data_IF_414539480639
#
_entry.id   IF_414539480639
#
_cell.length_a   1.000
_cell.length_b   1.000
_cell.length_c   1.000
_cell.angle_alpha   90.00
_cell.angle_beta   90.00
_cell.angle_gamma   90.00
#
_symmetry.space_group_name_H-M   'P 1'
#
loop_
_entity.id
_entity.type
_entity.pdbx_description
1 polymer ?
#
# COMPACT_ATOMS: atom_id res chain seq x y z
N UNK A 1 19.86 -69.78 -19.44
CA UNK A 1 19.62 -68.43 -18.67
C UNK A 1 19.15 -67.17 -19.03
N UNK A 2 18.05 -67.17 -19.28
CA UNK A 2 17.42 -65.78 -19.54
C UNK A 2 16.83 -65.23 -19.17
N UNK A 3 17.00 -64.39 -17.86
CA UNK A 3 15.77 -63.37 -17.06
C UNK A 3 14.96 -62.54 -17.84
N UNK A 4 14.17 -63.04 -17.64
CA UNK A 4 12.90 -61.67 -18.01
C UNK A 4 12.74 -60.74 -17.02
N UNK A 5 13.37 -59.18 -16.79
CA UNK A 5 12.81 -58.53 -16.28
C UNK A 5 11.51 -58.14 -16.36
N UNK A 6 10.44 -58.07 -15.54
CA UNK A 6 9.26 -57.80 -15.01
C UNK A 6 9.67 -56.24 -14.94
N UNK A 7 9.25 -55.96 -15.65
CA UNK A 7 8.93 -53.98 -15.95
C UNK A 7 7.57 -53.97 -15.21
N UNK A 8 7.51 -54.58 -13.20
CA UNK A 8 6.09 -53.77 -13.19
C UNK A 8 5.94 -52.14 -13.12
N UNK A 9 4.72 -52.24 -13.87
CA UNK A 9 4.61 -50.09 -14.00
C UNK A 9 3.50 -50.61 -12.76
N UNK A 10 4.37 -50.01 -11.59
CA UNK A 10 3.94 -49.22 -10.49
C UNK A 10 3.59 -47.66 -10.77
N UNK A 11 2.35 -47.63 -11.89
CA UNK A 11 1.46 -46.52 -11.56
C UNK A 11 0.74 -45.95 -10.07
N UNK A 12 1.55 -45.61 -9.53
CA UNK A 12 1.34 -44.75 -8.16
C UNK A 12 0.29 -43.91 -8.47
N UNK A 13 -1.02 -44.16 -7.85
CA UNK A 13 -2.06 -43.29 -8.15
C UNK A 13 -2.31 -42.31 -7.42
N UNK A 14 -1.56 -41.05 -8.26
CA UNK A 14 -1.84 -39.76 -7.68
C UNK A 14 -3.09 -39.57 -7.40
N UNK A 15 -3.66 -39.50 -5.89
CA UNK A 15 -4.44 -39.17 -5.48
C UNK A 15 -4.64 -37.57 -5.98
N UNK A 16 -5.91 -37.12 -7.04
CA UNK A 16 -5.93 -36.00 -7.11
C UNK A 16 -6.51 -35.26 -6.25
N UNK A 17 -5.89 -34.28 -5.74
CA UNK A 17 -6.29 -32.62 -4.50
C UNK A 17 -7.73 -32.39 -5.32
N UNK A 18 -8.45 -32.25 -4.46
CA UNK A 18 -9.95 -32.20 -5.00
C UNK A 18 -10.01 -30.65 -5.37
N UNK A 19 -9.03 -29.79 -5.03
CA UNK A 19 -8.62 -28.68 -5.69
C UNK A 19 -8.29 -28.62 -7.14
N UNK A 20 -7.13 -29.35 -7.48
CA UNK A 20 -7.18 -29.70 -8.99
C UNK A 20 -8.32 -29.94 -9.73
N UNK A 21 -9.08 -30.87 -9.39
CA UNK A 21 -10.40 -31.15 -10.13
C UNK A 21 -11.81 -30.04 -10.05
N UNK A 22 -11.55 -29.20 -9.29
CA UNK A 22 -12.72 -27.85 -9.09
C UNK A 22 -12.10 -27.23 -9.83
N UNK A 23 -10.74 -26.61 -9.91
CA UNK A 23 -9.85 -25.84 -10.90
C UNK A 23 -9.86 -26.30 -12.45
N UNK A 24 -9.54 -27.14 -12.66
CA UNK A 24 -10.32 -27.96 -13.85
C UNK A 24 -11.49 -27.33 -14.63
N UNK A 25 -12.62 -27.51 -13.86
CA UNK A 25 -13.80 -27.56 -14.70
C UNK A 25 -14.27 -25.95 -14.67
N UNK A 26 -13.32 -24.77 -13.73
CA UNK A 26 -13.50 -23.48 -13.95
C UNK A 26 -13.44 -23.08 -15.29
N UNK A 27 -12.38 -23.83 -16.05
CA UNK A 27 -11.76 -23.43 -17.35
C UNK A 27 -11.87 -24.23 -18.23
N UNK A 28 -13.15 -25.27 -18.58
CA UNK A 28 -14.15 -25.55 -19.53
C UNK A 28 -14.65 -24.35 -20.54
N UNK A 29 -14.74 -25.31 -21.74
CA UNK A 29 -15.40 -24.29 -22.66
C UNK A 29 -16.17 -23.83 -22.77
N UNK A 30 -17.18 -24.74 -22.24
CA UNK A 30 -18.54 -25.03 -21.51
C UNK A 30 -19.23 -24.05 -20.49
N UNK A 31 -19.91 -22.90 -21.10
CA UNK A 31 -20.25 -21.60 -19.63
C UNK A 31 -21.09 -22.40 -19.10
N UNK A 32 -21.77 -23.18 -19.24
CA UNK A 32 -22.65 -23.97 -18.14
C UNK A 32 -21.61 -24.39 -16.99
N UNK A 33 -20.95 -25.73 -17.60
CA UNK A 33 -20.02 -26.24 -16.17
C UNK A 33 -18.94 -25.23 -15.52
N UNK A 34 -18.79 -24.02 -16.37
CA UNK A 34 -17.88 -22.67 -15.62
C UNK A 34 -18.68 -22.30 -14.27
N UNK A 35 -19.62 -21.97 -14.55
CA UNK A 35 -21.13 -21.43 -13.65
C UNK A 35 -21.31 -22.39 -12.35
N UNK A 36 -21.48 -23.90 -12.83
CA UNK A 36 -21.56 -25.08 -12.08
C UNK A 36 -20.43 -25.09 -11.34
N UNK A 37 -19.29 -24.91 -11.66
CA UNK A 37 -17.84 -24.65 -11.24
C UNK A 37 -17.33 -24.12 -10.36
N UNK A 38 -18.12 -22.72 -10.22
CA UNK A 38 -18.32 -21.75 -9.23
C UNK A 38 -19.15 -22.05 -7.91
N UNK A 39 -20.06 -21.95 -8.33
CA UNK A 39 -20.79 -22.44 -7.77
C UNK A 39 -20.75 -23.27 -6.25
N UNK A 40 -19.96 -24.79 -6.96
CA UNK A 40 -19.36 -25.58 -6.44
C UNK A 40 -18.34 -25.55 -5.48
N UNK A 41 -17.96 -24.18 -6.31
CA UNK A 41 -16.30 -24.26 -5.66
C UNK A 41 -16.44 -22.72 -4.42
N UNK A 42 -17.68 -22.22 -4.44
CA UNK A 42 -18.00 -21.53 -3.32
C UNK A 42 -18.85 -21.82 -1.87
N UNK A 43 -19.46 -23.25 -2.58
CA UNK A 43 -19.53 -24.39 -1.09
C UNK A 43 -18.68 -25.15 -0.94
N UNK A 44 -18.22 -25.29 -1.38
CA UNK A 44 -16.89 -26.42 -0.87
C UNK A 44 -15.67 -25.26 -0.18
N UNK A 45 -15.27 -24.00 -0.16
CA UNK A 45 -14.59 -23.24 0.41
C UNK A 45 -15.59 -23.33 1.98
N UNK A 46 -17.00 -22.80 2.34
CA UNK A 46 -17.95 -22.29 3.17
C UNK A 46 -17.73 -23.85 3.93
N UNK A 47 -17.57 -25.11 3.20
CA UNK A 47 -17.89 -25.88 3.90
C UNK A 47 -16.37 -26.33 4.36
N UNK A 48 -15.32 -26.13 3.62
CA UNK A 48 -14.20 -26.15 4.18
C UNK A 48 -13.79 -25.02 5.67
N UNK A 49 -14.15 -24.20 5.32
CA UNK A 49 -13.62 -23.01 6.22
C UNK A 49 -14.61 -23.37 7.98
N UNK A 50 -15.81 -23.86 7.53
CA UNK A 50 -16.37 -24.52 9.18
C UNK A 50 -15.63 -25.71 9.53
N UNK A 51 -14.16 -26.00 9.05
CA UNK A 51 -13.45 -27.62 9.69
C UNK A 51 -12.52 -26.58 10.24
N UNK A 52 -12.29 -26.48 11.51
CA UNK A 52 -11.11 -25.92 11.89
C UNK A 52 -9.97 -26.88 12.09
N UNK A 53 -10.09 -28.05 11.29
CA UNK A 53 -8.70 -28.89 10.99
C UNK A 53 -8.59 -28.99 9.59
N UNK A 54 -9.12 -28.42 9.17
CA UNK A 54 -8.81 -28.42 7.17
C UNK A 54 -8.75 -26.66 6.98
N UNK A 55 -7.84 -26.19 7.15
CA UNK A 55 -7.16 -24.88 6.53
C UNK A 55 -6.52 -25.14 5.30
N UNK A 56 -6.87 -23.83 4.23
CA UNK A 56 -6.33 -23.48 3.40
C UNK A 56 -4.97 -23.61 3.01
N UNK A 57 -3.73 -23.83 2.54
CA UNK A 57 -2.43 -23.40 2.07
C UNK A 57 -2.68 -22.44 1.67
N UNK A 58 -1.34 -22.18 1.49
CA UNK A 58 -1.01 -20.69 0.15
C UNK A 58 -1.09 -21.45 -1.45
N UNK A 59 -0.71 -22.35 -1.15
CA UNK A 59 -0.60 -22.91 -2.35
C UNK A 59 -1.93 -23.30 -2.99
N UNK A 60 -2.52 -24.09 -2.52
CA UNK A 60 -4.32 -24.42 -2.13
C UNK A 60 -4.71 -23.05 -3.05
N UNK A 61 -4.77 -21.94 -2.39
CA UNK A 61 -5.54 -20.63 -2.96
C UNK A 61 -5.07 -20.11 -4.13
N UNK A 62 -3.17 -20.23 -4.39
CA UNK A 62 -3.02 -19.77 -6.02
C UNK A 62 -3.46 -20.81 -6.83
N UNK A 63 -3.67 -22.08 -6.53
CA UNK A 63 -4.12 -22.98 -7.57
C UNK A 63 -5.61 -22.61 -8.08
N UNK A 64 -6.15 -22.25 -6.74
CA UNK A 64 -7.67 -21.62 -6.90
C UNK A 64 -7.63 -20.78 -7.78
N UNK A 65 -6.81 -19.21 -7.47
CA UNK A 65 -7.14 -18.19 -8.00
C UNK A 65 -6.49 -18.14 -9.12
N UNK A 66 -5.46 -19.30 -9.81
CA UNK A 66 -4.94 -19.61 -10.72
C UNK A 66 -6.55 -19.88 -11.65
N UNK A 67 -7.37 -20.90 -11.09
CA UNK A 67 -8.74 -21.30 -12.07
C UNK A 67 -9.44 -20.15 -11.77
N UNK A 68 -9.97 -19.64 -11.53
CA UNK A 68 -10.47 -18.20 -11.13
C UNK A 68 -10.10 -17.11 -12.13
N UNK A 69 -9.11 -16.78 -12.46
CA UNK A 69 -8.45 -15.82 -13.14
C UNK A 69 -8.56 -16.78 -14.82
N UNK A 70 -8.62 -17.51 -15.60
CA UNK A 70 -8.84 -18.05 -16.50
C UNK A 70 -10.45 -18.26 -16.66
N UNK A 71 -11.22 -18.44 -15.99
CA UNK A 71 -12.68 -18.28 -15.45
C UNK A 71 -13.16 -16.99 -15.75
N UNK A 72 -12.42 -15.94 -15.24
CA UNK A 72 -12.66 -14.60 -16.04
C UNK A 72 -12.38 -14.50 -17.71
N UNK A 73 -10.88 -14.92 -17.76
CA UNK A 73 -10.52 -14.56 -18.72
C UNK A 73 -11.72 -15.46 -19.99
N UNK A 74 -12.44 -16.15 -19.74
CA UNK A 74 -13.36 -17.04 -20.83
C UNK A 74 -15.03 -16.12 -20.26
N UNK A 75 -15.05 -14.87 -19.45
CA UNK A 75 -16.22 -14.49 -19.66
C UNK A 75 -16.13 -13.18 -20.78
N UNK A 76 -17.11 -13.61 -21.37
CA UNK A 76 -17.50 -12.44 -23.26
C UNK A 76 -18.39 -11.39 -22.66
N UNK A 77 -19.22 -12.06 -21.94
CA UNK A 77 -20.42 -10.89 -21.69
C UNK A 77 -20.19 -9.72 -20.57
N UNK A 78 -20.36 -8.39 -20.91
CA UNK A 78 -19.93 -7.28 -19.80
C UNK A 78 -20.89 -7.62 -18.73
N UNK A 79 -22.54 -8.13 -18.59
CA UNK A 79 -23.09 -8.49 -16.90
C UNK A 79 -22.38 -9.89 -16.73
N UNK A 80 -22.05 -10.45 -17.11
CA UNK A 80 -21.24 -11.93 -16.66
C UNK A 80 -20.04 -11.54 -16.32
N UNK A 81 -18.83 -10.52 -16.50
CA UNK A 81 -17.95 -9.94 -16.09
C UNK A 81 -17.98 -9.55 -14.88
N UNK A 82 -18.71 -8.41 -14.71
CA UNK A 82 -19.04 -7.86 -13.71
C UNK A 82 -19.59 -8.99 -12.63
N UNK A 83 -21.19 -9.31 -12.90
CA UNK A 83 -21.24 -10.74 -11.90
C UNK A 83 -20.34 -11.34 -11.25
N UNK A 84 -19.36 -11.89 -12.01
CA UNK A 84 -18.22 -12.47 -11.53
C UNK A 84 -17.10 -12.00 -11.33
N UNK A 85 -16.19 -10.96 -11.37
CA UNK A 85 -15.92 -9.83 -10.45
C UNK A 85 -16.45 -9.74 -9.66
N UNK A 86 -17.67 -9.22 -8.77
CA UNK A 86 -18.33 -9.19 -7.99
C UNK A 86 -18.24 -10.28 -6.81
N UNK A 87 -18.30 -11.80 -7.22
CA UNK A 87 -18.42 -12.64 -6.71
C UNK A 87 -17.82 -13.04 -6.06
N UNK A 88 -16.78 -13.32 -7.07
CA UNK A 88 -15.31 -13.70 -6.50
C UNK A 88 -14.85 -12.84 -5.62
N UNK A 89 -14.70 -11.22 -5.67
CA UNK A 89 -14.34 -10.70 -4.78
C UNK A 89 -15.49 -10.77 -3.22
N UNK A 90 -16.48 -11.12 -3.10
CA UNK A 90 -17.22 -11.01 -2.01
C UNK A 90 -16.68 -11.93 -1.37
N UNK A 91 -16.15 -13.16 -1.72
CA UNK A 91 -16.08 -14.42 -0.97
C UNK A 91 -14.61 -14.67 -0.07
N UNK A 92 -13.95 -13.24 0.77
CA UNK A 92 -13.21 -12.58 1.11
C UNK A 92 -13.66 -12.62 2.50
N UNK A 93 -15.49 -12.61 2.75
CA UNK A 93 -16.11 -12.11 3.86
C UNK A 93 -16.57 -13.78 4.04
N UNK A 94 -16.58 -14.52 3.36
CA UNK A 94 -17.16 -15.59 3.95
C UNK A 94 -16.00 -16.91 4.62
N UNK A 95 -14.94 -16.62 4.35
CA UNK A 95 -13.78 -16.82 5.41
C UNK A 95 -14.09 -16.56 7.01
N UNK A 96 -14.50 -17.88 8.02
CA UNK A 96 -14.82 -17.26 9.14
C UNK A 96 -13.12 -16.95 10.13
N UNK A 97 -12.11 -17.83 9.77
CA UNK A 97 -10.88 -16.98 10.21
C UNK A 97 -10.09 -15.87 9.49
N UNK A 98 -9.79 -14.63 9.89
CA UNK A 98 -9.22 -14.33 9.03
C UNK A 98 -7.78 -13.97 8.58
N UNK A 99 -7.26 -14.93 9.24
CA UNK A 99 -5.95 -15.15 8.64
C UNK A 99 -6.07 -15.82 7.22
N UNK A 100 -7.12 -16.82 7.16
CA UNK A 100 -7.49 -17.29 6.06
C UNK A 100 -7.99 -16.50 5.09
N UNK A 101 -8.83 -15.56 5.65
CA UNK A 101 -9.52 -14.65 4.73
C UNK A 101 -7.84 -13.54 3.96
N UNK A 102 -6.99 -13.42 4.61
CA UNK A 102 -6.15 -12.74 4.44
C UNK A 102 -4.87 -13.79 3.71
N UNK A 103 -4.81 -14.77 3.39
CA UNK A 103 -4.11 -15.57 2.74
C UNK A 103 -5.05 -15.34 1.01
N UNK A 104 -5.95 -15.47 1.26
CA UNK A 104 -7.25 -15.34 0.07
C UNK A 104 -6.64 -14.04 -0.66
N UNK A 105 -6.43 -13.24 0.17
CA UNK A 105 -6.58 -11.45 -0.38
C UNK A 105 -4.57 -11.53 -1.14
N UNK A 106 -3.86 -11.85 -0.02
CA UNK A 106 -2.87 -12.21 -1.00
C UNK A 106 -2.24 -13.02 -2.26
N UNK A 107 -2.92 -14.02 -2.10
CA UNK A 107 -2.65 -15.06 -3.35
C UNK A 107 -4.02 -14.39 -4.54
N UNK A 108 -4.82 -13.79 -3.90
CA UNK A 108 -5.37 -12.72 -5.11
C UNK A 108 -4.59 -11.66 -5.80
N UNK A 109 -3.78 -10.69 -4.84
CA UNK A 109 -3.00 -10.22 -5.55
C UNK A 109 -1.87 -10.20 -5.71
N UNK A 110 -1.47 -11.50 -5.46
CA UNK A 110 -0.10 -12.11 -6.22
C UNK A 110 -0.51 -13.12 -7.65
N UNK A 111 -1.53 -13.52 -7.84
CA UNK A 111 -2.51 -13.60 -9.11
C UNK A 111 -2.30 -12.77 -10.10
N UNK A 112 -2.97 -11.83 -10.05
CA UNK A 112 -2.64 -10.36 -11.13
C UNK A 112 -1.72 -9.95 -10.52
N UNK A 113 -0.83 -10.03 -10.35
CA UNK A 113 0.59 -9.62 -10.21
C UNK A 113 1.62 -10.64 -11.38
N UNK A 114 1.50 -11.84 -11.07
CA UNK A 114 1.82 -12.58 -12.21
C UNK A 114 1.39 -12.67 -13.80
N UNK A 115 0.50 -12.70 -13.66
CA UNK A 115 -0.83 -13.05 -14.65
C UNK A 115 -0.64 -11.84 -15.72
N UNK A 116 -0.85 -10.17 -15.28
CA UNK A 116 -1.17 -8.91 -15.39
C UNK A 116 -0.31 -9.19 -17.01
N UNK A 117 0.81 -9.27 -17.33
CA UNK A 117 1.65 -8.96 -18.52
C UNK A 117 1.74 -9.50 -19.56
N UNK A 118 0.74 -10.85 -19.58
CA UNK A 118 -0.21 -12.03 -20.60
C UNK A 118 -1.39 -10.99 -20.96
N UNK A 119 -1.93 -10.23 -20.21
CA UNK A 119 -3.44 -9.84 -20.87
C UNK A 119 -3.56 -9.17 -21.79
N UNK A 120 -4.24 -9.41 -22.89
CA UNK A 120 -4.14 -8.78 -23.78
C UNK A 120 -5.23 -7.47 -24.01
N UNK A 121 -5.03 -6.78 -24.80
CA UNK A 121 -5.63 -5.40 -25.43
C UNK A 121 -7.22 -5.31 -24.75
N UNK A 122 -7.65 -6.17 -25.08
CA UNK A 122 -9.25 -6.69 -25.30
C UNK A 122 -9.68 -7.12 -24.18
N UNK A 123 -9.05 -7.77 -23.46
CA UNK A 123 -9.11 -8.35 -22.15
C UNK A 123 -8.83 -7.15 -21.18
N UNK A 124 -8.00 -6.25 -20.71
CA UNK A 124 -7.74 -5.90 -19.91
C UNK A 124 -8.29 -4.77 -19.26
N UNK A 125 -9.83 -4.15 -19.80
CA UNK A 125 -11.01 -3.88 -19.11
C UNK A 125 -11.76 -4.51 -18.12
N UNK A 126 -12.04 -5.78 -18.61
CA UNK A 126 -12.56 -6.27 -17.50
C UNK A 126 -11.35 -6.85 -16.15
N UNK A 127 -10.48 -7.58 -16.32
CA UNK A 127 -9.52 -7.72 -15.14
C UNK A 127 -8.83 -5.83 -14.33
N UNK A 128 -9.28 -5.04 -15.01
CA UNK A 128 -9.10 -3.48 -14.45
C UNK A 128 -10.08 -3.32 -13.48
N UNK A 129 -10.97 -3.73 -13.75
CA UNK A 129 -13.15 -3.63 -13.25
C UNK A 129 -12.53 -5.20 -11.93
N UNK A 130 -12.36 -5.92 -12.55
CA UNK A 130 -12.20 -6.86 -11.34
C UNK A 130 -11.26 -6.87 -10.23
N UNK A 131 -10.25 -6.21 -10.52
CA UNK A 131 -8.89 -5.76 -9.55
C UNK A 131 -9.48 -4.30 -8.49
N UNK A 132 -10.29 -3.62 -9.10
CA UNK A 132 -10.87 -2.68 -8.51
C UNK A 132 -12.21 -3.11 -7.33
N UNK A 133 -13.24 -4.02 -7.75
CA UNK A 133 -13.99 -4.96 -7.00
C UNK A 133 -12.92 -5.65 -5.86
N UNK A 134 -12.15 -6.11 -6.34
CA UNK A 134 -11.26 -6.98 -5.10
C UNK A 134 -11.01 -5.94 -3.94
N UNK A 135 -10.13 -4.75 -4.48
CA UNK A 135 -9.56 -3.89 -3.77
C UNK A 135 -10.50 -3.31 -2.70
N UNK A 136 -11.90 -3.31 -3.76
CA UNK A 136 -12.48 -2.71 -2.50
C UNK A 136 -13.62 -3.44 -1.16
N UNK A 137 -13.54 -4.66 -1.80
CA UNK A 137 -13.68 -5.67 -1.18
C UNK A 137 -12.98 -6.08 0.33
N UNK A 138 -11.14 -5.69 -0.30
CA UNK A 138 -9.86 -5.98 0.56
C UNK A 138 -10.54 -4.84 2.08
N UNK A 139 -10.92 -3.71 1.51
CA UNK A 139 -11.19 -2.26 2.31
C UNK A 139 -12.90 -2.89 3.28
N UNK A 140 -13.51 -3.22 2.74
CA UNK A 140 -14.38 -3.55 3.15
C UNK A 140 -14.07 -4.55 4.24
N UNK A 141 -13.42 -5.60 3.80
CA UNK A 141 -13.03 -6.52 5.23
C UNK A 141 -11.72 -6.15 6.11
N UNK A 142 -11.23 -4.79 5.96
CA UNK A 142 -10.37 -3.98 6.69
C UNK A 142 -11.50 -3.22 7.66
N UNK A 143 -11.95 -2.72 7.05
CA UNK A 143 -13.59 -1.97 7.78
C UNK A 143 -14.42 -2.77 9.13
N UNK A 144 -14.64 -4.28 8.71
CA UNK A 144 -15.29 -4.67 9.11
C UNK A 144 -14.19 -5.66 10.52
N UNK A 145 -12.93 -5.43 10.17
CA UNK A 145 -12.07 -5.78 11.17
C UNK A 145 -11.85 -3.84 12.35
N UNK A 146 -12.51 -3.21 12.06
CA UNK A 146 -12.50 -1.78 12.53
C UNK A 146 -11.68 -1.01 12.59
N UNK A 147 -10.62 -1.51 11.09
CA UNK A 147 -9.63 -0.79 10.81
C UNK A 147 -8.29 -1.04 12.07
N UNK A 148 -8.30 -2.26 12.71
CA UNK A 148 -7.14 -2.56 13.57
C UNK A 148 -5.35 -2.34 13.07
N UNK A 149 -4.97 -1.88 14.18
CA UNK A 149 -3.38 -1.86 13.15
C UNK A 149 -2.71 -2.93 12.63
N UNK A 150 -2.51 -3.93 13.61
CA UNK A 150 -1.90 -5.39 12.97
C UNK A 150 -2.82 -5.64 12.04
N UNK A 151 -4.00 -5.93 11.17
CA UNK A 151 -4.24 -6.19 10.23
C UNK A 151 -4.20 -5.30 8.96
N UNK A 152 -4.24 -3.76 9.07
CA UNK A 152 -3.67 -2.50 8.40
C UNK A 152 -2.49 -2.65 7.93
N UNK A 153 -1.66 -3.89 8.83
CA UNK A 153 -0.22 -3.48 8.44
C UNK A 153 0.02 -4.92 7.83
N UNK A 154 -0.40 -5.94 7.80
CA UNK A 154 -0.62 -6.86 7.39
C UNK A 154 -0.87 -6.90 6.14
N UNK A 155 -1.67 -6.17 5.47
CA UNK A 155 -2.67 -6.01 4.13
C UNK A 155 -1.52 -4.74 3.45
N UNK A 156 -0.77 -3.50 4.19
CA UNK A 156 0.01 -2.84 3.07
C UNK A 156 1.02 -3.98 3.02
N UNK A 157 1.64 -4.59 4.11
CA UNK A 157 3.02 -5.50 3.63
C UNK A 157 2.33 -6.41 2.04
N UNK A 158 1.23 -6.87 2.26
CA UNK A 158 0.92 -7.86 1.44
C UNK A 158 1.05 -7.24 -0.35
N UNK A 159 0.14 -5.63 -0.04
CA UNK A 159 -0.05 -4.86 -1.43
C UNK A 159 1.41 -4.50 -1.90
N UNK A 160 2.78 -3.51 -1.15
CA UNK A 160 3.69 -3.97 -1.19
C UNK A 160 4.55 -4.90 -1.61
N UNK A 161 4.32 -5.96 -1.31
CA UNK A 161 4.85 -7.16 -1.52
C UNK A 161 4.36 -7.89 -3.24
N UNK A 162 2.90 -7.62 -3.56
CA UNK A 162 2.81 -8.28 -4.82
C UNK A 162 2.64 -7.25 -5.69
N UNK A 163 1.39 -6.20 -5.04
CA UNK A 163 1.46 -5.04 -6.72
C UNK A 163 2.50 -3.58 -6.48
N UNK A 164 2.20 -3.50 -5.15
CA UNK A 164 2.83 -2.06 -5.05
C UNK A 164 4.67 -2.19 -4.81
N UNK A 165 5.01 -3.16 -5.12
CA UNK A 165 6.30 -3.04 -4.95
C UNK A 165 7.29 -2.33 -5.74
N UNK A 166 8.09 -1.33 -4.97
CA UNK A 166 9.08 0.02 -5.64
C UNK A 166 9.81 -0.63 -6.32
N UNK A 167 10.61 -2.01 -6.25
CA UNK A 167 11.55 -2.21 -7.41
C UNK A 167 11.68 -3.51 -7.72
N UNK A 168 11.80 -4.35 -9.08
CA UNK A 168 11.45 -5.82 -9.23
C UNK A 168 10.32 -5.57 -10.42
N UNK A 169 10.27 -7.00 -11.22
CA UNK A 169 9.77 -7.58 -12.06
C UNK A 169 8.55 -7.96 -11.66
N UNK A 170 7.86 -8.35 -10.33
CA UNK A 170 7.07 -8.85 -9.21
C UNK A 170 5.73 -8.72 -10.38
N UNK A 171 5.50 -7.24 -10.10
CA UNK A 171 4.38 -7.02 -10.67
C UNK A 171 4.88 -5.80 -11.76
N UNK A 172 3.95 -6.05 -12.88
CA UNK A 172 4.18 -5.04 -13.87
C UNK A 172 3.65 -3.18 -13.93
N UNK A 173 4.56 -2.36 -14.49
CA UNK A 173 4.20 -0.92 -14.52
C UNK A 173 2.77 -0.78 -14.57
N UNK A 174 2.09 -1.42 -15.47
CA UNK A 174 0.47 -1.16 -15.50
C UNK A 174 -0.76 -1.44 -14.72
N UNK A 175 -0.34 -2.42 -14.06
CA UNK A 175 -0.82 -3.32 -12.80
C UNK A 175 -0.63 -1.99 -11.27
N UNK A 176 0.79 -1.98 -11.41
CA UNK A 176 1.35 -0.39 -10.69
C UNK A 176 0.05 0.58 -10.58
N UNK A 177 0.09 1.49 -11.67
CA UNK A 177 -0.65 2.42 -12.13
C UNK A 177 -2.09 2.67 -12.06
N UNK A 178 -2.83 1.64 -12.31
CA UNK A 178 -4.50 1.48 -12.24
C UNK A 178 -4.54 1.24 -10.34
N UNK A 179 -3.73 0.19 -10.03
CA UNK A 179 -3.89 -0.05 -8.38
C UNK A 179 -3.89 1.49 -8.19
N UNK A 180 -2.71 2.53 -8.34
CA UNK A 180 -2.40 3.91 -7.73
C UNK A 180 -3.86 4.82 -8.15
N UNK A 181 -4.46 4.47 -9.08
CA UNK A 181 -5.45 5.42 -9.47
C UNK A 181 -6.49 5.22 -9.20
N UNK A 182 -7.16 3.81 -8.56
CA UNK A 182 -8.45 3.83 -8.22
C UNK A 182 -7.87 3.43 -6.66
N UNK A 183 -7.21 3.77 -6.19
CA UNK A 183 -6.79 3.45 -5.00
C UNK A 183 -7.84 4.35 -3.88
N UNK A 184 -7.43 6.08 -3.99
CA UNK A 184 -8.22 6.38 -3.27
C UNK A 184 -9.49 6.27 -3.32
N UNK A 185 -10.48 6.41 -4.22
CA UNK A 185 -11.58 6.24 -4.76
C UNK A 185 -12.21 5.04 -3.82
N UNK A 186 -11.59 4.01 -4.24
CA UNK A 186 -11.99 2.90 -3.66
C UNK A 186 -11.90 2.55 -2.51
N UNK A 187 -11.04 3.41 -1.73
CA UNK A 187 -11.06 3.61 0.03
C UNK A 187 -11.90 4.77 0.83
N UNK A 188 -12.21 5.74 0.03
CA UNK A 188 -13.25 6.79 0.17
C UNK A 188 -14.67 5.87 0.05
N UNK A 189 -15.35 5.20 -1.05
CA UNK A 189 -16.59 4.28 -1.13
C UNK A 189 -16.15 3.15 0.95
N UNK A 190 -15.58 3.38 1.13
CA UNK A 190 -15.43 2.15 2.29
C UNK A 190 -15.08 2.95 3.73
N UNK A 191 -14.40 3.81 3.46
CA UNK A 191 -13.81 4.46 4.68
C UNK A 191 -14.44 4.78 5.86
N UNK A 192 -15.36 4.97 5.37
CA UNK A 192 -16.76 6.15 6.55
C UNK A 192 -15.86 7.32 7.30
N UNK A 193 -16.94 7.80 8.03
CA UNK A 193 -16.35 8.48 9.05
C UNK A 193 -15.66 7.54 10.15
N UNK A 194 -15.62 6.33 10.02
CA UNK A 194 -14.80 5.19 11.01
C UNK A 194 -12.83 5.51 10.70
N UNK A 195 -12.90 5.69 9.72
CA UNK A 195 -11.51 5.85 9.70
C UNK A 195 -10.61 6.72 9.75
N UNK A 196 -9.88 6.55 11.27
CA UNK A 196 -9.08 7.32 11.79
C UNK A 196 -7.62 7.90 10.77
N UNK A 197 -7.75 9.55 10.77
CA UNK A 197 -6.14 9.53 10.09
C UNK A 197 -5.05 8.78 10.09
N UNK A 198 -4.45 8.81 11.15
CA UNK A 198 -3.15 7.78 11.71
C UNK A 198 -3.31 6.45 10.95
N UNK A 199 -4.41 5.88 10.53
CA UNK A 199 -4.61 4.49 10.08
C UNK A 199 -4.54 4.99 8.32
N UNK A 200 -5.23 5.56 8.15
CA UNK A 200 -5.21 6.38 6.50
C UNK A 200 -3.45 6.32 6.23
N UNK A 201 -2.72 6.83 7.17
CA UNK A 201 -1.62 7.23 7.02
C UNK A 201 -0.44 5.67 7.01
N UNK A 202 -1.41 4.71 7.61
CA UNK A 202 -0.66 3.79 7.38
C UNK A 202 -0.69 2.73 5.95
N UNK A 203 -2.46 3.04 5.56
CA UNK A 203 -2.56 2.72 4.33
C UNK A 203 -1.89 2.77 3.27
N UNK A 204 -1.27 4.28 3.43
CA UNK A 204 -0.50 5.10 2.33
C UNK A 204 0.93 4.40 2.10
N UNK A 205 1.84 3.48 3.18
CA UNK A 205 2.74 3.35 3.55
C UNK A 205 3.70 2.88 2.09
N UNK A 206 2.84 1.69 1.18
CA UNK A 206 3.48 1.14 0.21
C UNK A 206 3.61 2.13 -0.80
N UNK A 207 2.79 3.54 -1.17
CA UNK A 207 3.21 4.68 -2.06
C UNK A 207 4.35 5.70 -1.06
N UNK A 208 4.60 5.68 -0.04
CA UNK A 208 5.59 6.08 0.77
C UNK A 208 7.08 5.28 0.50
N UNK A 209 7.05 4.04 0.27
CA UNK A 209 8.28 3.45 -0.62
C UNK A 209 8.46 3.43 -1.61
N UNK A 210 7.27 3.32 -2.53
CA UNK A 210 7.68 3.40 -3.89
C UNK A 210 8.23 5.37 -4.17
N UNK A 211 7.74 6.09 -3.60
CA UNK A 211 8.46 7.40 -3.64
C UNK A 211 9.70 7.51 -2.86
N UNK A 212 10.12 6.92 -2.23
CA UNK A 212 11.74 6.91 -1.13
C UNK A 212 12.75 5.84 -2.41
N UNK A 213 11.88 4.45 -2.58
CA UNK A 213 12.81 3.55 -3.16
C UNK A 213 12.94 3.22 -4.71
N UNK A 214 11.69 4.04 -5.87
CA UNK A 214 11.62 3.06 -6.99
C UNK A 214 12.37 3.80 -7.55
N UNK A 215 13.19 3.32 -8.63
CA UNK A 215 14.20 3.19 -9.92
C UNK A 215 12.99 3.79 -11.12
N UNK A 216 11.95 3.46 -11.07
CA UNK A 216 10.54 4.04 -12.21
C UNK A 216 10.64 5.29 -11.71
N UNK A 217 10.26 6.25 -13.13
CA UNK A 217 10.28 7.77 -12.76
C UNK A 217 8.86 7.69 -13.26
N UNK A 218 8.37 6.91 -14.15
CA UNK A 218 6.87 7.24 -14.84
C UNK A 218 6.38 7.09 -13.58
N UNK A 219 6.21 5.91 -12.76
CA UNK A 219 5.48 5.21 -11.20
C UNK A 219 5.64 6.32 -10.34
N UNK A 220 7.17 6.72 -10.03
CA UNK A 220 7.03 8.21 -8.93
C UNK A 220 6.33 8.99 -9.30
N UNK A 221 6.34 9.89 -10.72
CA UNK A 221 5.47 10.62 -11.04
C UNK A 221 3.92 10.32 -10.76
N UNK A 222 3.89 9.49 -11.10
CA UNK A 222 2.24 8.62 -11.31
C UNK A 222 1.51 8.74 -10.07
N UNK A 223 2.50 8.39 -9.16
CA UNK A 223 1.80 8.79 -7.25
C UNK A 223 1.86 9.46 -7.49
N UNK A 224 2.48 10.42 -7.22
CA UNK A 224 2.92 11.94 -7.07
C UNK A 224 2.03 12.84 -7.29
N UNK A 225 1.73 12.35 -8.80
CA UNK A 225 0.38 13.50 -9.21
C UNK A 225 -0.92 12.17 -9.11
N UNK A 226 -1.35 11.05 -9.33
CA UNK A 226 -2.53 10.54 -9.14
C UNK A 226 -2.85 9.76 -7.88
N UNK A 227 -1.69 10.25 -6.58
CA UNK A 227 -2.51 10.06 -5.27
C UNK A 227 -2.20 11.54 -4.52
N UNK A 228 -1.44 11.69 -4.18
CA UNK A 228 -0.65 13.13 -3.73
C UNK A 228 -1.33 14.38 -4.01
N UNK A 229 -1.43 14.14 -4.90
CA UNK A 229 -1.73 15.60 -5.72
C UNK A 229 -3.49 15.88 -5.85
N UNK A 230 -3.31 14.72 -5.53
CA UNK A 230 -5.45 13.98 -5.49
C UNK A 230 -5.60 14.33 -4.17
N UNK A 231 -5.24 14.08 -3.50
CA UNK A 231 -5.49 14.26 -1.97
C UNK A 231 -5.26 15.79 -1.63
N UNK A 232 -4.45 16.85 -2.32
CA UNK A 232 -4.44 18.00 -1.78
C UNK A 232 -5.58 18.93 -2.88
N UNK A 233 -6.02 18.34 -4.24
CA UNK A 233 -6.91 18.44 -4.99
C UNK A 233 -8.53 18.75 -4.42
N UNK A 234 -8.73 17.18 -3.48
CA UNK A 234 -10.09 17.21 -2.79
C UNK A 234 -10.31 17.43 -1.75
N UNK A 235 -8.55 18.47 -1.07
CA UNK A 235 -9.36 18.76 0.39
C UNK A 235 -9.89 19.88 0.48
N UNK A 236 -10.80 19.96 1.72
CA UNK A 236 -11.38 21.27 2.08
C UNK A 236 -11.09 22.64 1.97
N UNK A 237 -10.11 22.83 1.89
CA UNK A 237 -9.12 23.94 1.71
C UNK A 237 -9.16 24.25 0.26
N UNK A 238 -9.45 23.53 -0.53
CA UNK A 238 -9.18 23.36 -2.26
C UNK A 238 -10.45 24.01 -2.72
N UNK A 239 -11.70 23.53 -2.16
CA UNK A 239 -12.81 23.69 -2.40
C UNK A 239 -13.11 25.06 -2.72
N UNK A 240 -14.26 25.04 -3.54
CA UNK A 240 -13.97 26.71 -3.47
C UNK A 240 -15.82 26.37 -3.32
N UNK A 241 -16.23 27.50 -2.24
CA UNK A 241 -17.82 26.97 -1.38
C UNK A 241 -18.56 27.63 -2.64
N UNK A 242 -18.52 28.22 -3.72
CA UNK A 242 -19.40 28.26 -5.22
C UNK A 242 -19.34 27.20 -5.70
N UNK A 243 -18.28 26.08 -6.30
CA UNK A 243 -18.40 24.85 -6.59
C UNK A 243 -18.83 23.67 -5.89
N UNK A 244 -18.79 24.05 -4.29
CA UNK A 244 -19.51 22.85 -3.56
C UNK A 244 -20.99 23.48 -3.80
N UNK A 245 -21.73 24.08 -4.13
CA UNK A 245 -23.14 24.49 -4.19
C UNK A 245 -23.27 24.43 -5.55
N UNK A 246 -22.24 24.27 -6.35
CA UNK A 246 -22.91 23.22 -7.76
C UNK A 246 -22.52 22.59 -7.95
N UNK A 247 -21.87 21.44 -6.80
CA UNK A 247 -21.92 20.31 -7.40
C UNK A 247 -23.05 19.64 -5.98
N UNK A 248 -23.22 20.15 -5.10
CA UNK A 248 -24.75 19.75 -4.43
C UNK A 248 -25.49 19.58 -5.32
N UNK A 249 -26.04 20.98 -5.98
CA UNK A 249 -26.95 21.16 -6.80
C UNK A 249 -27.20 20.31 -8.37
N UNK A 250 -26.01 19.72 -8.66
CA UNK A 250 -25.67 18.93 -9.63
C UNK A 250 -26.15 17.33 -9.15
N UNK A 251 -25.81 17.35 -7.47
CA UNK A 251 -25.96 16.13 -7.32
C UNK A 251 -27.58 15.98 -6.78
N UNK A 252 -28.09 17.10 -6.66
CA UNK A 252 -29.12 17.01 -5.89
C UNK A 252 -30.46 16.95 -7.62
N UNK A 253 -30.31 17.39 -8.39
CA UNK A 253 -30.95 17.13 -9.70
C UNK A 253 -30.70 15.78 -10.01
N UNK A 254 -29.42 15.12 -10.43
CA UNK A 254 -29.32 13.75 -10.44
C UNK A 254 -29.90 13.05 -9.31
N UNK A 255 -30.07 13.16 -8.24
CA UNK A 255 -31.07 12.57 -6.99
C UNK A 255 -32.42 12.45 -7.72
N UNK A 256 -32.77 13.72 -7.94
CA UNK A 256 -33.95 14.24 -8.42
C UNK A 256 -34.69 12.96 -10.14
N UNK A 257 -33.64 12.72 -10.97
CA UNK A 257 -33.74 12.04 -11.83
C UNK A 257 -33.80 10.84 -11.59
N UNK A 258 -33.01 10.21 -10.95
CA UNK A 258 -32.84 8.95 -10.09
C UNK A 258 -34.57 8.46 -9.69
N UNK A 259 -34.88 9.41 -8.38
CA UNK A 259 -36.26 9.37 -7.88
C UNK A 259 -37.40 8.76 -9.06
N UNK A 260 -37.54 9.68 -10.14
CA UNK A 260 -38.54 9.47 -11.17
C UNK A 260 -38.20 8.40 -12.09
N UNK A 261 -37.12 7.84 -12.08
CA UNK A 261 -37.11 6.26 -12.76
C UNK A 261 -37.13 5.16 -11.51
N UNK A 262 -37.23 5.22 -10.42
CA UNK A 262 -37.43 4.13 -9.40
C UNK A 262 -38.71 3.96 -8.41
N UNK A 263 -39.96 4.14 -8.71
CA UNK A 263 -41.04 4.11 -8.20
C UNK A 263 -40.93 2.33 -8.07
N UNK A 264 -39.96 1.53 -7.49
CA UNK A 264 -40.41 0.63 -6.41
C UNK A 264 -38.91 0.06 -5.08
N UNK A 265 -39.35 -0.38 -4.03
CA UNK A 265 -38.40 -0.30 -3.23
C UNK A 265 -37.23 0.13 -2.29
N UNK A 266 -37.79 1.23 -1.20
CA UNK A 266 -37.13 2.01 -0.23
C UNK A 266 -36.38 0.85 0.17
N UNK A 267 -34.59 0.89 0.18
CA UNK A 267 -34.09 1.62 1.26
C UNK A 267 -33.54 2.98 0.79
N UNK A 268 -33.45 3.73 1.70
CA UNK A 268 -33.13 5.24 2.01
C UNK A 268 -31.79 4.62 2.58
N UNK A 269 -30.33 4.33 2.32
CA UNK A 269 -29.37 4.56 2.43
C UNK A 269 -29.06 5.77 2.06
N UNK A 270 -28.95 6.93 2.87
CA UNK A 270 -28.50 8.49 2.97
C UNK A 270 -27.11 8.23 2.83
N UNK A 271 -26.48 7.88 1.71
CA UNK A 271 -24.96 8.58 1.05
C UNK A 271 -24.62 9.41 2.10
N UNK A 272 -23.90 9.89 2.65
CA UNK A 272 -23.26 11.15 3.31
C UNK A 272 -22.43 11.13 2.72
N UNK A 273 -21.78 12.40 2.23
CA UNK A 273 -20.50 12.15 1.40
C UNK A 273 -19.53 11.95 2.18
N UNK A 274 -18.99 10.51 2.12
CA UNK A 274 -17.55 9.82 2.74
C UNK A 274 -16.31 10.66 2.17
N UNK A 275 -16.16 11.40 2.82
CA UNK A 275 -14.87 12.67 2.33
C UNK A 275 -13.57 12.14 3.72
N UNK A 276 -12.80 11.14 2.72
CA UNK A 276 -11.70 11.02 3.60
C UNK A 276 -11.13 11.86 4.45
N UNK A 277 -11.09 12.16 5.94
CA UNK A 277 -10.25 13.03 6.89
C UNK A 277 -8.81 12.85 6.44
N UNK A 278 -7.97 13.76 6.29
CA UNK A 278 -6.36 13.63 5.82
C UNK A 278 -6.25 14.63 7.01
N UNK A 279 -5.00 13.88 8.24
CA UNK A 279 -4.28 14.71 8.86
C UNK A 279 -3.20 15.49 8.36
N UNK A 280 -2.88 16.45 7.81
CA UNK A 280 -1.91 16.87 6.62
C UNK A 280 -0.76 17.40 7.41
N UNK A 281 -1.01 17.74 8.65
CA UNK A 281 0.44 17.69 9.20
C UNK A 281 0.98 17.00 9.76
N UNK A 282 0.83 15.65 10.10
CA UNK A 282 1.47 14.35 10.03
C UNK A 282 1.57 14.02 8.95
N UNK A 283 0.76 13.77 7.86
CA UNK A 283 1.45 13.22 6.14
C UNK A 283 2.72 14.23 5.42
N UNK A 284 2.89 15.60 6.39
CA UNK A 284 3.84 16.42 5.82
C UNK A 284 4.72 16.16 6.41
N UNK A 285 4.59 15.47 8.21
CA UNK A 285 6.00 14.42 8.67
C UNK A 285 6.10 13.75 8.33
N UNK A 286 5.52 12.80 8.33
CA UNK A 286 5.55 11.57 7.71
C UNK A 286 6.54 11.55 5.81
N UNK A 287 6.20 12.81 5.38
CA UNK A 287 6.70 12.17 3.67
C UNK A 287 8.66 13.56 4.23
N UNK A 288 8.53 14.27 5.33
CA UNK A 288 9.95 14.84 5.59
C UNK A 288 10.90 13.64 5.84
N UNK A 289 10.05 12.48 7.33
CA UNK A 289 10.66 11.10 7.56
C UNK A 289 11.26 10.49 6.43
N UNK A 290 10.15 10.24 5.82
CA UNK A 290 10.76 9.52 4.46
C UNK A 290 11.95 10.20 3.64
N UNK A 291 11.80 11.32 3.60
CA UNK A 291 12.89 12.22 2.92
C UNK A 291 14.39 11.78 3.45
N UNK A 292 14.24 12.03 4.86
CA UNK A 292 15.60 12.23 5.33
C UNK A 292 15.90 10.54 5.90
N UNK A 293 15.54 9.78 5.47
CA UNK A 293 16.33 8.32 5.45
C UNK A 293 17.25 8.23 4.65
N UNK A 294 18.25 7.25 5.12
CA UNK A 294 19.58 6.97 4.23
C UNK A 294 19.21 6.47 2.71
N UNK A 295 18.40 5.32 3.05
CA UNK A 295 18.15 4.94 1.52
C UNK A 295 16.99 5.51 0.42
N UNK A 296 16.77 6.87 1.13
CA UNK A 296 16.10 7.52 -0.25
C UNK A 296 16.59 7.91 -1.07
N UNK A 297 16.10 7.78 -2.52
CA UNK A 297 17.18 8.16 -3.58
C UNK A 297 16.92 9.57 -3.98
N UNK A 298 18.20 10.07 -3.99
CA UNK A 298 18.51 11.61 -4.16
C UNK A 298 17.44 11.95 -5.06
N UNK A 299 17.45 11.95 -6.11
CA UNK A 299 16.25 12.40 -7.35
C UNK A 299 14.50 12.41 -6.45
N UNK A 300 14.54 11.13 -5.84
CA UNK A 300 13.28 11.41 -5.26
C UNK A 300 13.02 12.43 -4.07
N UNK A 301 14.09 12.64 -3.28
CA UNK A 301 14.33 13.51 -2.34
C UNK A 301 13.54 14.74 -2.48
N UNK A 302 13.88 15.63 -3.94
CA UNK A 302 13.53 16.88 -4.09
C UNK A 302 11.85 16.56 -4.30
N UNK A 303 11.06 16.12 -5.11
CA UNK A 303 10.00 15.77 -4.80
C UNK A 303 9.25 15.41 -3.51
N UNK A 304 9.37 15.06 -3.17
CA UNK A 304 9.44 14.49 -1.37
C UNK A 304 8.67 15.71 -0.94
N UNK A 305 10.01 16.11 -0.11
CA UNK A 305 10.26 17.80 0.26
C UNK A 305 9.19 18.77 -0.76
N UNK A 306 9.25 18.86 -1.36
CA UNK A 306 8.11 19.12 -1.99
C UNK A 306 6.75 19.02 -1.89
N UNK A 307 6.14 17.78 -1.85
CA UNK A 307 5.06 17.37 -0.85
C UNK A 307 4.81 17.62 0.22
N UNK A 308 5.64 17.34 1.04
CA UNK A 308 5.85 18.07 2.53
C UNK A 308 5.27 19.44 2.42
N UNK A 309 6.18 20.27 1.67
CA UNK A 309 5.85 21.41 1.94
C UNK A 309 4.34 21.97 1.34
N UNK A 310 4.10 21.47 0.36
CA UNK A 310 2.66 21.56 0.04
C UNK A 310 1.31 20.99 1.20
N UNK A 311 1.82 20.02 1.43
CA UNK A 311 0.74 19.47 3.29
C UNK A 311 0.93 20.26 4.08
N UNK A 312 1.93 20.76 4.29
CA UNK A 312 2.80 21.90 5.58
C UNK A 312 1.61 23.18 5.20
N UNK A 313 1.58 23.78 4.21
CA UNK A 313 0.80 24.73 3.24
C UNK A 313 -0.70 24.45 4.11
N UNK A 314 -1.08 23.10 3.31
CA UNK A 314 -2.52 22.88 3.71
C UNK A 314 -3.01 22.62 5.21
N UNK A 315 -2.19 21.92 6.12
CA UNK A 315 -2.03 22.49 7.29
C UNK A 315 -2.67 23.89 8.04
N UNK A 316 -2.03 24.89 7.21
CA UNK A 316 -2.35 26.08 7.98
C UNK A 316 -3.26 26.69 6.87
N UNK A 317 -4.00 25.96 6.30
CA UNK A 317 -5.44 26.28 5.64
C UNK A 317 -4.82 27.26 4.04
N UNK A 318 -3.49 27.02 3.93
CA UNK A 318 -3.32 27.22 2.53
C UNK A 318 -3.28 26.45 1.57
N UNK A 319 -3.79 26.52 0.79
CA UNK A 319 -4.09 25.69 -0.92
C UNK A 319 -2.55 26.19 -1.74
N UNK A 320 -2.16 24.85 -1.93
CA UNK A 320 -0.61 25.29 -2.20
C UNK A 320 -0.69 25.04 -3.71
N UNK A 321 -1.84 24.63 -4.95
CA UNK A 321 -1.59 24.72 -6.18
C UNK A 321 -2.04 25.89 -6.55
N UNK A 322 -2.81 26.67 -6.03
CA UNK A 322 -3.43 28.10 -6.68
C UNK A 322 -2.63 29.27 -6.65
N UNK A 323 -1.35 29.26 -6.64
CA UNK A 323 -0.05 30.22 -7.09
C UNK A 323 0.92 29.53 -6.74
N UNK A 324 2.48 30.36 -7.61
CA UNK A 324 3.63 29.43 -7.75
C UNK A 324 4.83 30.09 -6.74
N UNK A 325 4.10 30.36 -5.63
CA UNK A 325 5.19 31.17 -4.28
C UNK A 325 4.26 30.38 -3.26
N UNK A 326 4.63 29.16 -2.82
CA UNK A 326 4.28 28.90 -1.47
C UNK A 326 5.29 30.13 -0.24
N UNK A 327 4.67 29.88 0.50
CA UNK A 327 5.30 30.81 1.41
C UNK A 327 7.17 30.12 1.75
N UNK A 328 7.85 30.15 1.72
CA UNK A 328 9.54 30.08 1.98
C UNK A 328 9.32 29.71 3.52
N UNK A 329 9.51 28.27 3.51
CA UNK A 329 9.54 27.85 4.97
C UNK A 329 10.48 28.59 5.17
N UNK A 330 10.60 29.41 6.48
CA UNK A 330 11.48 30.05 7.56
C UNK A 330 12.60 28.90 7.33
N UNK A 331 13.66 28.89 7.05
CA UNK A 331 15.01 28.12 7.22
C UNK A 331 14.98 29.43 8.25
N UNK A 332 15.04 28.59 9.63
CA UNK A 332 15.24 28.77 11.07
C UNK A 332 16.14 27.27 11.20
N UNK A 333 17.67 28.10 10.40
CA UNK A 333 18.97 27.88 10.81
C UNK A 333 19.34 26.09 11.34
N UNK A 334 19.81 25.49 10.74
CA UNK A 334 20.52 23.97 11.50
C UNK A 334 19.52 23.79 12.07
N UNK A 335 18.87 22.19 11.58
CA UNK A 335 18.47 21.09 12.53
C UNK A 335 19.65 20.33 13.77
N UNK A 336 19.65 21.16 14.83
CA UNK A 336 20.32 21.12 16.20
C UNK A 336 18.62 20.69 16.47
N UNK A 337 18.24 18.96 16.11
CA UNK A 337 17.35 18.93 16.60
C UNK A 337 17.87 18.27 18.39
N UNK A 338 17.66 18.75 19.00
CA UNK A 338 17.15 18.24 20.12
C UNK A 338 15.75 17.44 20.49
N UNK A 339 16.29 16.20 19.85
CA UNK A 339 14.74 15.22 19.87
C UNK A 339 14.23 14.75 20.85
N UNK A 340 13.28 15.21 21.01
CA UNK A 340 12.14 14.82 22.41
C UNK A 340 11.91 13.23 22.42
N UNK A 341 13.03 12.80 23.28
CA UNK A 341 13.53 11.24 23.69
C UNK A 341 12.62 10.66 23.76
N UNK A 342 11.13 11.18 24.49
CA UNK A 342 10.30 9.95 25.11
C UNK A 342 9.07 9.85 24.22
N UNK A 343 9.19 10.72 22.95
CA UNK A 343 8.10 9.89 21.49
C UNK A 343 8.59 9.10 20.86
N UNK A 344 10.18 9.08 20.60
CA UNK A 344 10.69 8.03 19.93
C UNK A 344 11.06 6.70 21.36
N UNK A 345 11.06 7.22 22.43
CA UNK A 345 10.88 5.74 23.11
C UNK A 345 9.87 5.16 22.83
N UNK A 346 8.55 5.74 22.87
CA UNK A 346 7.08 5.00 23.23
C UNK A 346 7.01 4.69 21.73
N UNK A 347 7.57 4.84 20.78
CA UNK A 347 7.34 4.28 19.29
C UNK A 347 8.23 3.03 19.07
N UNK A 348 9.50 3.32 19.94
CA UNK A 348 10.53 2.48 19.67
C UNK A 348 9.85 1.11 20.40
N UNK A 349 9.22 1.20 22.07
CA UNK A 349 9.02 0.15 22.19
C UNK A 349 7.65 -0.52 21.52
N UNK A 350 6.65 0.02 20.65
CA UNK A 350 5.68 -0.11 20.17
C UNK A 350 6.13 -1.42 19.02
N UNK A 351 7.19 -0.57 18.16
CA UNK A 351 8.25 -1.81 16.98
C UNK A 351 8.86 -2.57 17.88
N UNK A 352 9.12 -2.90 18.94
CA UNK A 352 9.76 -4.22 19.75
C UNK A 352 9.44 -5.30 20.25
N UNK A 353 8.22 -4.67 20.65
CA UNK A 353 7.19 -5.53 20.90
C UNK A 353 6.61 -6.98 19.82
N UNK A 354 7.05 -6.27 18.62
CA UNK A 354 6.26 -7.43 17.57
C UNK A 354 7.65 -8.47 16.98
N UNK A 355 8.43 -8.25 17.68
CA UNK A 355 9.66 -9.58 17.54
C UNK A 355 10.41 -10.12 18.70
N UNK A 356 10.09 -10.81 19.24
CA UNK A 356 11.26 -11.90 20.32
C UNK A 356 10.38 -13.28 20.23
N UNK A 357 11.16 -14.05 19.71
CA UNK A 357 11.84 -15.54 19.92
C UNK A 357 13.30 -15.56 18.75
N UNK A 358 14.44 -15.63 19.16
CA UNK A 358 14.81 -16.26 20.68
C UNK A 358 16.18 -15.31 20.39
N UNK A 359 16.94 -15.44 21.74
CA UNK A 359 18.04 -15.02 22.40
C UNK A 359 18.95 -15.69 21.59
N UNK A 360 20.44 -14.65 21.71
CA UNK A 360 21.48 -14.43 21.69
C UNK A 360 21.95 -13.59 22.75
N UNK A 361 22.78 -13.72 23.39
CA UNK A 361 23.54 -13.12 24.86
C UNK A 361 24.86 -12.79 24.38
N UNK A 362 25.38 -11.17 24.12
CA UNK A 362 26.37 -10.52 24.33
C UNK A 362 26.55 -9.82 25.18
N UNK A 363 27.32 -9.88 26.11
CA UNK A 363 27.52 -8.78 27.25
C UNK A 363 27.49 -7.45 27.35
N UNK A 364 27.28 -6.80 27.91
CA UNK A 364 27.16 -5.21 27.79
C UNK A 364 28.21 -4.33 28.44
N UNK A 365 29.50 -4.99 28.19
CA UNK A 365 30.71 -4.46 29.04
C UNK A 365 31.72 -3.81 27.81
N UNK A 366 31.41 -4.64 26.83
CA UNK A 366 32.91 -4.27 25.49
C UNK A 366 31.92 -3.04 24.60
N UNK A 367 30.57 -2.85 25.08
CA UNK A 367 30.36 -1.39 23.86
C UNK A 367 30.32 -0.11 25.28
N UNK A 368 30.79 0.04 26.05
CA UNK A 368 31.45 1.03 27.13
C UNK A 368 32.49 1.64 27.01
N UNK A 369 33.26 0.44 26.61
CA UNK A 369 34.78 -0.02 26.52
C UNK A 369 35.32 0.91 24.75
N UNK A 370 34.67 0.64 23.97
CA UNK A 370 34.34 1.20 22.66
C UNK A 370 33.97 2.81 22.26
N UNK A 371 32.87 3.21 23.26
CA UNK A 371 32.64 4.84 23.50
C UNK A 371 33.42 5.22 23.94
N UNK A 372 34.26 5.08 25.22
CA UNK A 372 35.37 5.27 25.76
C UNK A 372 36.33 6.22 24.52
N UNK A 373 36.74 4.85 23.86
CA UNK A 373 38.32 5.14 23.21
C UNK A 373 37.38 5.87 21.77
N UNK A 374 36.51 6.00 21.46
CA UNK A 374 36.01 7.40 20.32
C UNK A 374 36.06 8.29 21.29
N UNK A 375 35.54 9.13 22.44
CA UNK A 375 35.83 10.34 22.78
C UNK A 375 36.85 10.42 23.10
N UNK A 376 38.27 10.25 23.61
CA UNK A 376 39.50 10.16 23.59
C UNK A 376 39.61 10.50 22.13
N UNK A 377 39.80 10.20 21.12
CA UNK A 377 40.09 10.71 19.66
C UNK A 377 39.24 11.95 19.72
N UNK A 378 38.45 12.38 19.91
CA UNK A 378 37.59 13.73 19.08
C UNK A 378 37.97 14.53 20.27
N UNK A 379 38.99 14.53 21.48
CA UNK A 379 39.35 15.91 22.21
C UNK A 379 40.86 15.70 21.57
N UNK A 380 41.35 14.90 21.12
CA UNK A 380 42.68 15.36 20.79
C UNK A 380 42.75 15.73 19.47
N UNK A 381 41.67 16.02 18.70
CA UNK A 381 41.44 16.57 17.10
C UNK A 381 41.15 17.99 17.76
N UNK A 382 40.74 18.61 18.37
CA UNK A 382 40.28 19.92 18.93
C UNK A 382 41.72 20.92 19.62
N UNK A 383 42.72 20.10 19.84
CA UNK A 383 43.66 20.74 20.23
C UNK A 383 45.35 21.16 19.45
N UNK A 384 44.69 21.05 18.47
CA UNK A 384 45.89 21.35 17.79
C UNK A 384 45.77 22.05 16.35
N UNK A 385 44.84 23.21 17.05
CA UNK A 385 44.41 24.61 16.08
C UNK A 385 43.91 25.02 16.57
N UNK A 386 44.51 26.03 17.00
CA UNK A 386 44.33 27.65 17.34
C UNK A 386 45.36 27.80 18.34
N UNK A 387 46.28 29.08 17.53
CA UNK A 387 47.24 29.40 18.16
C UNK A 387 48.56 29.89 16.74
N UNK A 388 48.89 31.15 16.13
CA UNK A 388 48.54 32.36 16.84
C UNK A 388 48.51 33.51 15.23
N UNK A 389 47.87 34.44 15.41
CA UNK A 389 48.37 35.34 14.56
C UNK A 389 47.89 36.77 15.01
N UNK A 390 49.23 37.59 15.84
CA UNK A 390 48.96 38.94 16.26
C UNK A 390 50.68 39.63 16.21
N UNK A 391 50.89 40.69 15.03
CA UNK A 391 51.50 41.36 14.92
C UNK A 391 52.51 41.80 16.16
N UNK A 392 53.70 41.75 16.13
CA UNK A 392 54.44 43.43 16.71
C UNK A 392 54.66 43.92 15.80
N UNK A 393 54.57 45.49 16.13
CA UNK A 393 54.95 46.58 15.77
C UNK A 393 56.08 46.90 16.79
N UNK A 394 56.98 47.09 16.56
CA UNK A 394 57.99 48.25 16.91
C UNK A 394 59.37 48.50 16.41
N UNK A 395 59.56 49.99 15.79
CA UNK A 395 60.52 50.56 15.51
C UNK A 395 62.14 50.02 16.09
N UNK A 396 62.57 50.36 15.62
CA UNK A 396 63.96 51.33 14.72
C UNK A 396 65.47 50.47 14.29
N UNK A 397 65.79 51.82 13.25
CA UNK A 397 66.90 52.23 12.59
C UNK A 397 68.19 51.77 12.48
N UNK A 398 68.92 52.09 11.12
CA UNK A 398 70.41 51.82 10.69
C UNK A 398 70.12 50.95 9.95
N UNK A 399 70.71 51.61 8.48
CA UNK A 399 71.25 52.20 7.96
C UNK A 399 73.03 51.22 6.84
N UNK A 400 72.85 51.88 6.25
CA UNK A 400 74.40 51.55 5.12
C UNK A 400 74.41 50.18 3.97
N UNK A 401 74.30 51.00 2.77
CA UNK A 401 75.13 49.92 1.88
C UNK A 401 74.32 49.21 0.76
#
# INVERSE_FOLDING_TARGET
>A
MSRKANYNNEQESVEIEPERLLVHKLVDSSKAQRTKAIERLKSWINARTLNSASFFTYDDLIKIWKGLYYNMWMADKPILQEQLATEISSWIHEFRDNDQACLYIDAGFATFAREWWGIDRWRLSKFMTFVRYFLRESFMFLKNLKWLKADVLKFTKMLRQNVLSANGNRSCDGLKLHVTDIYLEELAQVAGVVLKPKRLILLLSPFFNILKTSDNEVLVKHVYKNLFIQIIQFSDVGIDPEAEEEMEAIQAFGRQAIEEEMETNNENDEQEEIALQFDYKLLSAKLVKVAKVENCKQRNRKQIYELARKFDALSRGIYPLSDERLPEVFESNRLSCEVDVNTLREFQKDLGELGHKKKSKTKPEEIDQLLEKYDIKKRRKKHRGKGGSKKKQQQKNGDDQ
#
